data_IF_804039850006
#
_entry.id   IF_804039850006
#
_cell.length_a   1.000
_cell.length_b   1.000
_cell.length_c   1.000
_cell.angle_alpha   90.00
_cell.angle_beta   90.00
_cell.angle_gamma   90.00
#
_symmetry.space_group_name_H-M   'P 1'
#
loop_
_entity.id
_entity.type
_entity.pdbx_description
1 polymer ?
#
# COMPACT_ATOMS: atom_id res chain seq x y z
N UNK A 1 31.30 -8.63 2.64
CA UNK A 1 30.24 -8.11 2.06
C UNK A 1 29.86 -6.93 2.28
N UNK A 2 29.54 -6.00 1.56
CA UNK A 2 29.46 -4.41 2.30
C UNK A 2 27.75 -4.51 1.95
N UNK A 3 27.21 -4.53 3.41
CA UNK A 3 25.69 -4.41 3.47
C UNK A 3 24.89 -3.44 2.54
N UNK A 4 24.13 -3.63 1.53
CA UNK A 4 23.31 -1.88 1.45
C UNK A 4 22.73 -1.36 2.63
N UNK A 5 22.70 -0.41 2.61
CA UNK A 5 22.15 0.79 3.59
C UNK A 5 20.64 0.97 2.71
N UNK A 6 19.45 1.13 4.06
CA UNK A 6 18.21 1.48 3.22
C UNK A 6 18.23 2.69 2.28
N UNK A 7 19.12 3.70 2.77
CA UNK A 7 19.27 4.46 1.27
C UNK A 7 19.57 4.32 0.39
N UNK A 8 20.53 3.36 -0.05
CA UNK A 8 21.01 3.01 -1.22
C UNK A 8 19.96 2.33 -1.84
N UNK A 9 19.48 1.46 -1.48
CA UNK A 9 17.93 0.95 -1.58
C UNK A 9 17.24 1.52 -2.18
N UNK A 10 16.55 2.23 -1.32
CA UNK A 10 15.34 3.61 -2.18
C UNK A 10 15.72 4.64 -2.99
N UNK A 11 17.43 4.81 -3.31
CA UNK A 11 17.95 5.47 -4.54
C UNK A 11 17.37 4.57 -5.90
N UNK A 12 18.50 2.98 -5.65
CA UNK A 12 17.99 2.40 -6.90
C UNK A 12 16.52 2.32 -6.91
N UNK A 13 15.91 2.10 -6.37
CA UNK A 13 14.14 2.05 -6.78
C UNK A 13 14.05 3.19 -7.51
N UNK A 14 14.11 4.12 -6.83
CA UNK A 14 13.72 5.33 -7.39
C UNK A 14 14.05 5.41 -8.71
N UNK A 15 15.58 5.15 -9.26
CA UNK A 15 16.18 5.12 -10.07
C UNK A 15 15.48 4.30 -11.62
N UNK A 16 14.97 3.17 -10.92
CA UNK A 16 14.07 1.91 -11.79
C UNK A 16 12.83 2.49 -11.97
N UNK A 17 12.02 3.41 -10.96
CA UNK A 17 10.50 3.85 -11.16
C UNK A 17 10.86 5.01 -12.05
N UNK A 18 12.07 6.00 -12.49
CA UNK A 18 11.75 6.77 -12.92
C UNK A 18 12.00 6.47 -14.56
N UNK A 19 12.44 4.84 -15.03
CA UNK A 19 12.63 4.65 -16.46
C UNK A 19 11.37 4.01 -16.33
N UNK A 20 10.67 4.22 -16.00
CA UNK A 20 9.20 3.14 -16.55
C UNK A 20 8.20 4.57 -16.96
N UNK A 21 7.91 3.76 -18.35
CA UNK A 21 6.88 4.55 -18.92
C UNK A 21 5.12 4.68 -18.55
N UNK A 22 4.41 5.53 -18.70
CA UNK A 22 2.81 5.57 -18.24
C UNK A 22 2.08 4.42 -18.95
N UNK A 23 2.81 3.99 -20.13
CA UNK A 23 2.04 2.69 -20.65
C UNK A 23 2.13 1.44 -19.92
N UNK A 24 3.52 1.06 -20.04
CA UNK A 24 4.18 0.05 -18.42
C UNK A 24 3.34 -0.05 -17.64
N UNK A 25 3.27 0.89 -16.91
CA UNK A 25 2.43 1.23 -15.37
C UNK A 25 1.01 1.05 -15.88
N UNK A 26 0.54 1.57 -16.24
CA UNK A 26 -0.87 1.18 -16.69
C UNK A 26 -1.16 -0.64 -16.94
N UNK A 27 -0.11 -1.22 -17.94
CA UNK A 27 -0.23 -2.53 -18.06
C UNK A 27 -0.05 -3.50 -16.79
N UNK A 28 0.79 -3.15 -15.71
CA UNK A 28 1.39 -3.75 -14.86
C UNK A 28 0.22 -3.36 -13.86
N UNK A 29 -0.35 -2.50 -13.60
CA UNK A 29 -1.24 -1.94 -12.74
C UNK A 29 -2.51 -2.66 -13.35
N UNK A 30 -3.32 -2.90 -14.51
CA UNK A 30 -3.88 -3.60 -14.63
C UNK A 30 -3.38 -5.59 -14.06
N UNK A 31 -2.62 -5.59 -14.47
CA UNK A 31 -1.88 -7.24 -14.43
C UNK A 31 -1.91 -7.26 -12.69
N UNK A 32 -1.72 -6.41 -12.03
CA UNK A 32 -1.72 -6.55 -10.65
C UNK A 32 -3.06 -6.30 -10.30
N UNK A 33 -4.39 -5.87 -10.27
CA UNK A 33 -5.28 -5.66 -9.95
C UNK A 33 -5.98 -6.96 -10.33
N UNK A 34 -5.97 -7.42 -11.55
CA UNK A 34 -6.38 -8.38 -12.07
C UNK A 34 -6.00 -10.13 -10.66
N UNK A 35 -4.34 -10.01 -10.70
CA UNK A 35 -4.06 -10.80 -9.36
C UNK A 35 -4.37 -10.63 -8.16
N UNK A 36 -4.60 -9.43 -8.01
CA UNK A 36 -5.32 -8.90 -5.98
C UNK A 36 -6.25 -8.90 -6.15
N UNK A 37 -7.54 -9.30 -7.13
CA UNK A 37 -8.98 -9.30 -7.39
C UNK A 37 -9.18 -10.28 -6.33
N UNK A 38 -9.11 -11.75 -6.28
CA UNK A 38 -9.50 -12.55 -5.96
C UNK A 38 -9.48 -12.78 -4.02
N UNK A 39 -8.06 -11.99 -3.66
CA UNK A 39 -8.10 -12.04 -2.28
C UNK A 39 -8.62 -10.85 -1.59
N UNK A 40 -9.10 -9.55 -2.34
CA UNK A 40 -9.69 -8.66 -2.16
C UNK A 40 -10.89 -9.17 -1.57
N UNK A 41 -12.30 -9.65 -2.63
CA UNK A 41 -13.11 -10.05 -2.95
C UNK A 41 -13.23 -10.97 -1.42
N UNK A 42 -12.97 -11.63 -0.78
CA UNK A 42 -12.89 -12.06 0.26
C UNK A 42 -12.86 -11.50 1.89
N UNK A 43 -12.31 -10.63 1.64
CA UNK A 43 -12.12 -9.28 2.64
C UNK A 43 -13.98 -8.66 2.32
N UNK A 44 -14.27 -8.23 4.06
CA UNK A 44 -15.73 -8.08 4.21
C UNK A 44 -14.79 -5.81 4.52
N UNK A 45 -13.89 -5.84 4.72
CA UNK A 45 -13.35 -4.43 5.01
C UNK A 45 -11.92 -4.49 4.43
N UNK A 46 -11.63 -3.45 3.84
CA UNK A 46 -10.31 -2.91 3.33
C UNK A 46 -9.70 -1.98 3.29
N UNK A 47 -8.20 -1.65 3.94
CA UNK A 47 -7.83 -0.29 3.71
C UNK A 47 -6.49 -0.71 2.60
N UNK A 48 -6.87 0.55 1.68
CA UNK A 48 -6.40 0.79 0.64
C UNK A 48 -5.53 2.36 0.96
N UNK A 49 -4.27 1.83 -0.16
CA UNK A 49 -3.70 3.42 -0.10
C UNK A 49 -3.97 4.07 -1.23
N UNK A 50 -3.59 5.67 -1.38
CA UNK A 50 -3.84 6.43 -2.44
C UNK A 50 -2.56 6.45 -3.00
N UNK A 51 -2.41 5.60 -4.60
CA UNK A 51 -1.36 5.55 -5.18
C UNK A 51 -0.42 6.81 -5.58
N UNK A 52 0.88 6.83 -5.27
CA UNK A 52 1.76 8.05 -5.73
C UNK A 52 1.74 8.13 -7.43
N UNK A 53 2.24 8.99 -8.22
CA UNK A 53 2.53 8.45 -9.43
C UNK A 53 3.36 7.61 -9.92
N UNK A 54 4.39 7.59 -9.13
CA UNK A 54 5.21 6.29 -9.29
C UNK A 54 5.01 4.83 -9.14
N UNK A 55 3.80 4.60 -8.27
CA UNK A 55 3.34 3.78 -7.54
C UNK A 55 2.03 2.83 -8.49
N UNK A 56 2.34 1.74 -8.56
CA UNK A 56 1.05 0.75 -9.21
C UNK A 56 -0.25 1.28 -8.80
N UNK A 57 -1.15 1.61 -10.24
CA UNK A 57 -2.61 2.09 -9.43
C UNK A 57 -3.76 1.06 -9.26
N UNK A 58 -4.19 1.18 -7.80
CA UNK A 58 -5.08 0.06 -7.08
C UNK A 58 -6.76 0.72 -7.57
N UNK A 59 -6.65 1.73 -7.88
CA UNK A 59 -7.65 2.84 -8.08
C UNK A 59 -8.95 2.43 -8.95
N UNK A 60 -8.60 1.34 -9.94
CA UNK A 60 -9.67 0.47 -10.71
C UNK A 60 -10.54 -0.46 -9.56
N UNK A 61 -9.31 -1.02 -8.67
CA UNK A 61 -9.59 -1.98 -7.97
C UNK A 61 -11.19 -1.37 -6.47
N UNK A 62 -10.94 -0.48 -6.15
CA UNK A 62 -11.28 0.39 -4.96
C UNK A 62 -12.82 0.78 -6.00
N UNK A 63 -13.09 1.75 -7.15
CA UNK A 63 -14.18 1.42 -7.84
C UNK A 63 -15.24 0.12 -7.98
N UNK A 64 -14.06 -0.79 -8.18
CA UNK A 64 -15.04 -1.88 -8.23
C UNK A 64 -15.60 -2.35 -7.18
N UNK A 65 -14.71 -2.03 -6.26
CA UNK A 65 -15.31 -2.86 -4.79
C UNK A 65 -16.59 -2.25 -3.76
N UNK A 66 -16.66 -0.57 -3.83
CA UNK A 66 -17.41 0.35 -3.94
C UNK A 66 -18.83 0.06 -3.36
N UNK A 67 -18.85 -0.52 -4.68
CA UNK A 67 -21.10 -0.88 -4.83
C UNK A 67 -21.01 -2.43 -4.46
N UNK A 68 -19.88 -3.27 -3.71
CA UNK A 68 -20.21 -4.56 -3.31
C UNK A 68 -20.37 -4.34 -1.62
N UNK A 69 -21.05 -3.43 -1.24
CA UNK A 69 -21.12 -3.07 0.10
C UNK A 69 -19.93 -3.64 0.97
N UNK A 70 -18.69 -3.26 1.31
CA UNK A 70 -17.64 -3.68 1.70
C UNK A 70 -17.55 -2.52 2.18
N UNK A 71 -16.56 -2.26 3.32
CA UNK A 71 -15.85 -0.78 3.86
C UNK A 71 -14.62 -0.62 3.00
N UNK A 72 -14.52 -0.23 2.69
CA UNK A 72 -12.85 0.28 1.70
C UNK A 72 -12.95 1.82 2.22
N UNK A 73 -11.48 2.25 2.89
CA UNK A 73 -10.71 3.12 3.12
C UNK A 73 -9.60 3.44 2.81
N UNK A 74 -9.30 4.74 3.22
CA UNK A 74 -7.74 5.35 2.54
C UNK A 74 -7.63 5.82 4.10
N UNK A 75 -5.98 5.75 3.94
CA UNK A 75 -5.62 7.05 5.30
C UNK A 75 -5.64 8.40 5.00
N UNK A 76 -6.33 8.77 5.74
CA UNK A 76 -6.62 10.42 6.28
C UNK A 76 -5.36 11.21 7.10
N UNK A 77 -4.36 11.97 7.12
CA UNK A 77 -3.87 12.14 7.82
C UNK A 77 -4.60 13.79 9.18
N UNK A 78 -4.52 13.33 10.20
CA UNK A 78 -4.92 13.86 11.05
C UNK A 78 -4.43 14.97 11.45
N UNK A 79 -4.55 15.98 11.54
CA UNK A 79 -3.83 17.44 11.48
C UNK A 79 -3.57 17.34 13.40
N UNK A 80 -4.46 17.19 13.92
CA UNK A 80 -4.97 17.03 15.36
C UNK A 80 -4.33 16.03 16.03
N UNK A 81 -4.18 14.94 15.96
CA UNK A 81 -3.53 13.74 16.32
C UNK A 81 -2.10 13.95 15.92
N UNK A 82 -2.00 14.91 14.82
CA UNK A 82 -0.58 14.47 13.94
C UNK A 82 -0.21 12.91 13.80
N UNK A 83 -1.37 11.94 13.44
CA UNK A 83 -1.12 10.70 12.73
C UNK A 83 -2.53 10.46 11.60
N UNK A 84 -2.36 9.30 10.64
CA UNK A 84 -2.91 8.95 10.09
C UNK A 84 -4.34 8.00 10.56
N UNK A 85 -5.37 8.32 10.65
CA UNK A 85 -6.39 7.37 10.69
C UNK A 85 -6.91 7.32 9.38
N UNK A 86 -7.39 6.01 9.33
CA UNK A 86 -8.09 5.14 8.29
C UNK A 86 -9.68 5.54 8.26
N UNK A 87 -10.06 6.71 7.16
CA UNK A 87 -11.47 7.12 6.79
C UNK A 87 -12.38 6.01 6.12
N UNK A 88 -13.64 6.05 5.56
CA UNK A 88 -14.07 5.28 4.68
C UNK A 88 -14.17 6.05 3.85
N UNK A 89 -14.30 5.40 2.22
CA UNK A 89 -14.69 5.72 1.36
C UNK A 89 -15.92 5.32 0.76
N UNK A 90 -17.04 6.37 0.19
CA UNK A 90 -18.25 5.76 -0.22
C UNK A 90 -18.47 6.18 -1.99
N UNK A 91 -17.73 7.16 -2.00
CA UNK A 91 -17.85 7.34 -3.74
C UNK A 91 -16.35 8.95 -3.57
N UNK A 92 -15.61 8.27 -4.89
CA UNK A 92 -14.15 8.44 -5.31
C UNK A 92 -14.46 9.97 -5.61
N UNK A 93 -15.93 10.82 -6.56
CA UNK A 93 -15.76 12.28 -6.54
C UNK A 93 -16.09 12.88 -5.94
N UNK A 94 -16.98 11.94 -4.71
CA UNK A 94 -17.46 13.00 -3.29
C UNK A 94 -16.56 13.27 -2.15
N UNK A 95 -16.15 12.27 -1.68
CA UNK A 95 -15.29 11.80 -0.60
C UNK A 95 -13.63 12.17 -0.34
N UNK A 96 -12.82 12.17 -1.91
CA UNK A 96 -11.79 12.41 -1.79
C UNK A 96 -11.73 14.16 -2.46
N UNK A 97 -10.51 14.17 -1.48
CA UNK A 97 -9.85 15.37 -1.64
C UNK A 97 -7.99 15.29 -1.38
N UNK A 98 -7.37 16.69 -1.86
CA UNK A 98 -5.74 16.54 -2.26
C UNK A 98 -5.44 16.89 -0.71
N UNK A 99 -4.81 15.98 -0.30
CA UNK A 99 -4.42 15.83 1.34
C UNK A 99 -3.15 17.00 1.56
N UNK A 100 -2.81 17.39 2.72
CA UNK A 100 -1.48 18.12 2.94
C UNK A 100 0.02 17.52 1.61
N UNK A 101 0.39 16.45 1.75
CA UNK A 101 1.17 16.52 0.97
C UNK A 101 0.85 15.54 -0.48
N UNK A 102 -0.05 16.73 -1.16
CA UNK A 102 -0.60 16.31 -2.78
C UNK A 102 -0.82 14.66 -3.09
N UNK A 103 -1.48 14.24 -1.90
CA UNK A 103 -1.68 12.68 -1.65
C UNK A 103 -3.11 12.44 -1.97
N UNK A 104 -3.95 12.04 -2.36
CA UNK A 104 -5.72 11.73 -2.49
C UNK A 104 -5.82 11.30 -0.82
N UNK A 105 -6.88 12.13 -0.21
CA UNK A 105 -7.23 11.33 1.09
C UNK A 105 -8.50 11.58 1.41
N UNK A 106 -9.09 10.79 1.89
CA UNK A 106 -10.84 10.73 2.26
C UNK A 106 -10.92 12.73 3.31
N UNK A 107 -11.78 12.74 2.96
CA UNK A 107 -12.18 14.28 3.84
C UNK A 107 -12.74 14.04 5.18
N UNK A 108 -12.19 15.00 5.82
CA UNK A 108 -12.46 14.94 7.26
C UNK A 108 -13.73 14.29 7.77
N UNK A 109 -14.52 14.84 6.89
CA UNK A 109 -16.18 14.15 7.48
C UNK A 109 -16.36 12.49 7.01
N UNK A 110 -15.59 11.93 6.56
CA UNK A 110 -16.12 10.49 6.09
C UNK A 110 -15.54 10.17 7.82
N UNK A 111 -16.48 8.95 7.52
CA UNK A 111 -16.29 7.87 8.68
C UNK A 111 -14.83 7.24 8.75
N UNK A 112 -14.66 7.47 10.36
CA UNK A 112 -13.22 6.94 10.99
C UNK A 112 -13.63 5.66 10.97
N UNK A 113 -12.68 4.84 10.45
CA UNK A 113 -12.69 3.48 11.05
C UNK A 113 -11.22 3.10 11.37
N UNK A 114 -11.26 2.38 12.98
CA UNK A 114 -10.02 1.70 13.82
C UNK A 114 -9.41 1.27 12.73
N UNK A 115 -8.22 1.04 13.12
CA UNK A 115 -7.07 0.40 12.15
C UNK A 115 -7.27 -1.64 12.44
N UNK A 116 -7.59 -1.64 13.75
CA UNK A 116 -7.46 -3.21 14.00
C UNK A 116 -9.13 -3.82 13.32
N UNK A 117 -9.74 -3.13 12.50
CA UNK A 117 -11.19 -3.72 12.24
C UNK A 117 -10.98 -3.86 10.70
N UNK A 118 -9.71 -3.95 9.83
CA UNK A 118 -9.47 -4.02 8.51
C UNK A 118 -9.52 -5.43 8.45
N UNK A 119 -9.92 -6.31 7.65
CA UNK A 119 -9.69 -7.81 7.21
C UNK A 119 -8.37 -7.88 6.23
N UNK A 120 -8.33 -7.14 5.74
CA UNK A 120 -7.55 -6.68 5.05
C UNK A 120 -6.62 -5.44 4.75
N UNK A 121 -5.22 -5.01 4.83
CA UNK A 121 -4.17 -3.83 4.11
C UNK A 121 -3.43 -3.86 3.30
N UNK A 122 -3.98 -2.70 2.02
CA UNK A 122 -2.85 -3.04 1.19
C UNK A 122 -1.95 -2.00 1.64
N UNK A 123 -0.68 -2.27 1.17
CA UNK A 123 0.89 -2.01 1.86
C UNK A 123 1.61 -1.45 0.58
N UNK A 124 1.76 -0.16 0.40
CA UNK A 124 2.99 0.58 -0.55
C UNK A 124 4.39 0.27 0.28
N UNK A 125 5.06 0.16 -0.76
CA UNK A 125 6.56 0.14 -0.35
C UNK A 125 7.65 0.57 -1.62
N UNK A 126 8.74 0.79 -0.83
CA UNK A 126 10.31 1.17 -1.99
C UNK A 126 10.43 -0.35 -2.44
N UNK A 127 10.72 -1.47 -1.21
CA UNK A 127 10.99 -2.72 -1.57
C UNK A 127 10.16 -3.77 -0.64
N UNK A 128 10.31 -4.79 -1.19
CA UNK A 128 9.75 -5.90 -0.67
C UNK A 128 11.10 -6.93 -0.42
N UNK A 129 11.29 -8.36 0.71
CA UNK A 129 11.78 -9.46 0.24
C UNK A 129 10.57 -10.26 0.71
N UNK A 130 11.09 -11.80 0.34
CA UNK A 130 10.79 -13.32 0.52
C UNK A 130 10.33 -13.45 1.66
N UNK A 131 10.73 -12.43 3.10
CA UNK A 131 10.36 -12.73 4.11
C UNK A 131 9.55 -11.69 4.66
N UNK A 132 8.82 -11.34 3.98
CA UNK A 132 7.90 -9.99 4.53
C UNK A 132 8.19 -8.83 4.57
N UNK A 133 9.77 -8.31 4.58
CA UNK A 133 10.14 -7.31 5.09
C UNK A 133 9.72 -6.14 4.36
N UNK A 134 9.53 -5.06 4.53
CA UNK A 134 9.51 -3.99 4.17
C UNK A 134 10.04 -2.79 4.12
N UNK A 135 10.85 -1.96 2.73
CA UNK A 135 11.55 -0.79 2.84
C UNK A 135 9.85 -0.01 2.37
N UNK A 136 9.93 0.84 3.38
CA UNK A 136 9.31 2.52 2.70
C UNK A 136 10.08 4.05 2.51
N UNK A 137 9.35 4.88 2.48
CA UNK A 137 9.75 5.95 1.67
C UNK A 137 10.39 6.15 3.03
N UNK A 138 10.73 6.39 3.98
CA UNK A 138 11.69 6.64 5.24
C UNK A 138 10.89 7.83 6.19
N UNK A 139 9.66 8.00 6.20
CA UNK A 139 8.93 8.78 6.79
C UNK A 139 8.05 7.91 8.03
N UNK A 140 7.98 6.48 8.06
CA UNK A 140 7.15 6.06 9.38
C UNK A 140 6.14 5.98 9.43
N UNK A 141 5.74 6.50 8.37
CA UNK A 141 3.66 5.89 8.72
C UNK A 141 2.99 5.12 8.07
N UNK A 142 3.58 4.20 7.50
CA UNK A 142 3.17 3.10 7.42
C UNK A 142 3.73 1.72 8.41
N UNK A 143 4.49 2.42 9.02
CA UNK A 143 5.08 1.26 10.42
C UNK A 143 4.24 1.75 11.40
N UNK A 144 3.47 2.61 11.61
CA UNK A 144 2.81 2.79 12.57
C UNK A 144 1.23 2.64 12.00
N UNK A 145 0.27 2.48 10.65
CA UNK A 145 -0.28 2.19 10.50
C UNK A 145 -0.43 0.25 10.53
N UNK A 146 0.66 -0.21 10.43
CA UNK A 146 0.77 -1.44 10.72
C UNK A 146 1.01 -2.43 12.14
N UNK A 147 1.37 -1.44 12.78
CA UNK A 147 1.74 -1.58 14.18
C UNK A 147 0.46 -1.95 14.97
N UNK A 148 -0.56 -1.10 14.59
CA UNK A 148 -2.29 -1.37 14.87
C UNK A 148 -2.67 -2.16 13.79
N UNK A 149 -2.91 -2.31 12.67
CA UNK A 149 -3.62 -3.24 12.05
C UNK A 149 -3.49 -4.72 12.03
N UNK A 150 -4.61 -5.25 12.62
CA UNK A 150 -4.52 -6.56 13.12
C UNK A 150 -5.25 -7.22 11.81
N UNK A 151 -5.74 -7.10 10.61
CA UNK A 151 -5.65 -7.95 9.65
C UNK A 151 -4.92 -8.18 8.62
N UNK A 152 -4.41 -9.03 7.21
CA UNK A 152 -4.00 -9.57 6.35
C UNK A 152 -3.19 -8.00 6.31
N UNK A 153 -2.27 -8.50 5.80
CA UNK A 153 -1.38 -7.34 5.26
C UNK A 153 -0.89 -7.31 4.12
N UNK A 154 -1.11 -7.07 2.53
CA UNK A 154 -0.77 -7.15 1.54
C UNK A 154 -0.13 -6.37 1.09
N UNK A 155 1.32 -6.38 1.12
CA UNK A 155 2.28 -5.88 -0.22
C UNK A 155 2.15 -5.41 -1.46
N UNK A 156 1.93 -4.38 -2.12
CA UNK A 156 1.96 -4.35 -3.47
C UNK A 156 2.98 -3.21 -3.78
N UNK A 157 3.51 -4.39 -5.23
CA UNK A 157 5.40 -3.72 -5.84
C UNK A 157 5.22 -4.14 -7.03
N UNK A 158 5.96 -3.48 -7.74
CA UNK A 158 6.40 -4.01 -9.35
C UNK A 158 7.39 -5.22 -9.20
N UNK A 159 7.18 -5.94 -9.91
CA UNK A 159 8.26 -7.01 -10.03
C UNK A 159 9.88 -6.81 -9.27
N UNK A 160 10.48 -5.86 -10.01
CA UNK A 160 11.76 -5.33 -9.64
C UNK A 160 12.00 -4.71 -8.29
N UNK A 161 10.91 -4.80 -7.44
CA UNK A 161 10.82 -3.72 -5.95
C UNK A 161 10.65 -5.30 -5.23
N UNK A 162 10.77 -6.48 -5.61
CA UNK A 162 11.34 -7.71 -5.07
C UNK A 162 12.58 -7.48 -4.76
N UNK A 163 13.18 -8.19 -3.72
CA UNK A 163 14.63 -8.10 -3.60
C UNK A 163 14.52 -9.64 -2.41
N UNK A 164 15.95 -9.85 -2.59
CA UNK A 164 16.19 -11.40 -1.75
C UNK A 164 16.43 -11.24 -0.29
N UNK A 165 16.98 -9.87 -0.13
CA UNK A 165 16.97 -9.52 1.32
C UNK A 165 16.94 -7.85 1.45
N UNK A 166 16.38 -6.91 1.88
CA UNK A 166 16.45 -5.86 2.31
C UNK A 166 16.48 -5.20 3.59
N UNK A 167 17.35 -4.22 3.86
CA UNK A 167 18.09 -3.87 5.04
C UNK A 167 16.97 -3.78 6.21
N UNK A 168 16.81 -4.39 7.71
CA UNK A 168 15.53 -4.21 8.23
C UNK A 168 16.12 -3.39 10.07
N UNK A 169 15.32 -3.25 10.46
CA UNK A 169 15.37 -2.85 11.74
C UNK A 169 14.70 -3.87 13.09
N UNK A 170 14.68 -3.78 13.72
CA UNK A 170 13.32 -4.53 14.86
C UNK A 170 12.20 -4.23 15.11
N UNK A 171 12.12 -3.13 14.53
CA UNK A 171 10.50 -2.03 14.48
C UNK A 171 9.92 -2.32 13.58
N UNK A 172 10.34 -2.64 12.15
CA UNK A 172 9.81 -3.10 10.78
C UNK A 172 8.54 -3.54 10.82
N UNK A 173 7.23 -3.00 10.30
CA UNK A 173 5.98 -4.23 10.52
C UNK A 173 6.28 -4.89 9.20
N UNK A 174 6.01 -6.22 8.68
CA UNK A 174 5.90 -7.12 7.90
C UNK A 174 4.79 -7.39 6.95
N UNK A 175 5.25 -7.53 5.69
CA UNK A 175 3.75 -7.82 5.22
C UNK A 175 3.41 -9.66 5.47
N UNK A 176 2.05 -10.22 4.62
CA UNK A 176 1.65 -11.73 4.85
C UNK A 176 1.90 -12.09 3.39
N UNK A 177 1.37 -10.72 2.65
CA UNK A 177 1.97 -11.32 0.69
C UNK A 177 2.51 -10.33 0.63
N UNK A 178 2.85 -10.17 -0.81
CA UNK A 178 3.66 -9.49 -1.58
C UNK A 178 3.09 -9.66 -2.86
N UNK A 179 2.20 -8.85 -3.75
CA UNK A 179 1.53 -8.70 -4.66
C UNK A 179 2.85 -8.23 -5.59
N UNK A 180 3.01 -8.94 -7.05
CA UNK A 180 3.34 -8.16 -8.52
C UNK A 180 2.23 -7.84 -9.36
N UNK A 181 2.71 -7.60 -10.55
CA UNK A 181 1.83 -7.66 -11.71
C UNK A 181 2.14 -9.79 -12.30
N UNK A 182 3.02 -9.78 -11.94
CA UNK A 182 3.82 -11.35 -12.34
C UNK A 182 3.46 -12.31 -11.67
N UNK A 183 3.40 -12.03 -10.29
CA UNK A 183 2.93 -13.49 -8.92
C UNK A 183 2.96 -12.36 -7.67
N UNK A 184 2.40 -13.91 -7.04
CA UNK A 184 1.70 -13.40 -5.63
C UNK A 184 2.75 -14.50 -4.58
N UNK A 185 3.59 -13.75 -3.47
CA UNK A 185 4.69 -14.32 -2.77
C UNK A 185 3.71 -14.58 -1.34
N UNK A 186 3.69 -15.37 -0.69
CA UNK A 186 3.22 -16.13 0.92
C UNK A 186 4.78 -15.55 1.32
N UNK A 187 4.89 -14.51 2.93
CA UNK A 187 6.05 -14.47 3.36
C UNK A 187 6.32 -15.91 3.74
N UNK A 188 7.63 -16.45 3.62
CA UNK A 188 8.59 -17.01 4.44
C UNK A 188 8.66 -16.98 6.16
N UNK A 189 8.35 -17.98 6.75
CA UNK A 189 8.53 -17.81 8.29
C UNK A 189 10.23 -17.98 8.46
#
# INVERSE_FOLDING_TARGET
>A
MNLETKAQVRQQIRDALGKISLAVRLVESMDLCARLEPQLQSARSILFFAPLPDELDVWPLLEKLLPARKICALPAFDAVEQFYAARRVKNLENDIVTGKFGVSEPLPACETIPLDRFDLVLVPGMAFDVKGNRLGRGRGFYDRILSMASGIKCGVAYDFQLRESIPTEAHDAKVNFIFTPSRCLRRRD
#
